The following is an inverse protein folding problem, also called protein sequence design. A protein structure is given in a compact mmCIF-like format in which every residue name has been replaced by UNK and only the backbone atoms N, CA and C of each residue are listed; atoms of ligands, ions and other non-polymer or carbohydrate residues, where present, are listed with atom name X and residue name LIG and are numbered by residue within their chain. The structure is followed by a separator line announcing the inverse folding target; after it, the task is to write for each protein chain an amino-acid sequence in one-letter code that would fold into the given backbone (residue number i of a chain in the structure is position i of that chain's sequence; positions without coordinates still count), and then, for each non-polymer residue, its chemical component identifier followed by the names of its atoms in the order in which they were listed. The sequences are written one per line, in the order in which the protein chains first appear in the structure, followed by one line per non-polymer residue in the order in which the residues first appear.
data_IF_570601892789
#
_entry.id   IF_570601892789
#
_cell.length_a   1.000
_cell.length_b   1.000
_cell.length_c   1.000
_cell.angle_alpha   90.00
_cell.angle_beta   90.00
_cell.angle_gamma   90.00
#
_symmetry.space_group_name_H-M   'P 1'
#
loop_
_entity.id
_entity.type
_entity.pdbx_description
1 polymer ?
#
# COMPACT_ATOMS: atom_id res chain seq x y z
N UNK A 1 -8.83 -5.88 -24.74
CA UNK A 1 -8.20 -4.40 -25.02
C UNK A 1 -6.83 -4.32 -23.96
N UNK A 2 -6.13 -4.27 -24.08
CA UNK A 2 -4.47 -4.28 -23.14
C UNK A 2 -4.56 -2.51 -22.94
N UNK A 3 -4.80 -2.15 -22.10
CA UNK A 3 -4.79 -0.85 -21.53
C UNK A 3 -3.66 -0.37 -21.16
N UNK A 4 -3.06 0.39 -21.84
CA UNK A 4 -1.95 0.82 -21.23
C UNK A 4 -1.49 0.94 -19.81
N UNK A 5 -1.34 0.05 -18.15
CA UNK A 5 -1.09 0.87 -17.41
C UNK A 5 0.02 0.46 -16.55
N UNK A 6 1.06 0.83 -17.17
CA UNK A 6 2.48 1.32 -16.86
C UNK A 6 2.36 2.53 -16.82
N UNK A 7 2.63 3.34 -15.68
CA UNK A 7 4.21 2.95 -14.65
C UNK A 7 3.45 2.60 -13.40
N UNK A 8 3.03 1.85 -12.61
CA UNK A 8 3.13 1.85 -11.49
C UNK A 8 4.54 1.94 -10.43
N UNK A 9 4.91 3.20 -10.42
CA UNK A 9 6.51 3.37 -9.86
C UNK A 9 6.79 2.10 -8.73
N UNK A 10 5.38 2.17 -7.70
CA UNK A 10 5.25 1.11 -6.65
C UNK A 10 4.47 -0.05 -7.36
N UNK A 11 4.50 -1.61 -7.12
CA UNK A 11 3.51 -2.28 -7.13
C UNK A 11 3.99 -3.63 -6.50
N UNK A 12 2.80 -4.07 -5.21
CA UNK A 12 2.88 -5.26 -5.07
C UNK A 12 1.80 -6.39 -5.26
N UNK A 13 2.11 -7.73 -5.55
CA UNK A 13 0.77 -8.23 -5.67
C UNK A 13 1.51 -9.50 -4.96
N UNK A 14 0.07 -10.44 -4.53
CA UNK A 14 0.42 -11.57 -4.09
C UNK A 14 -1.45 -12.53 -3.27
N UNK A 15 -1.41 -13.34 -3.33
CA UNK A 15 -2.20 -14.39 -3.25
C UNK A 15 -2.84 -14.11 -1.64
N UNK A 16 -4.04 -14.29 -1.48
CA UNK A 16 -4.78 -14.07 0.07
C UNK A 16 -5.88 -15.09 -0.03
N UNK A 17 -6.93 -14.42 0.88
CA UNK A 17 -8.22 -14.85 1.26
C UNK A 17 -9.02 -13.57 1.91
N UNK A 18 -10.15 -13.47 1.22
CA UNK A 18 -11.04 -12.58 2.10
C UNK A 18 -12.14 -13.32 3.36
N UNK A 19 -12.31 -13.00 4.83
CA UNK A 19 -13.28 -13.07 5.42
C UNK A 19 -14.65 -13.20 4.87
N UNK A 20 -14.97 -14.88 5.15
CA UNK A 20 -14.50 -16.11 6.44
C UNK A 20 -14.47 -16.66 5.07
N UNK A 21 -12.78 -16.98 5.19
CA UNK A 21 -11.69 -17.84 4.14
C UNK A 21 -12.30 -18.51 2.08
N UNK A 22 -12.48 -16.88 2.10
CA UNK A 22 -12.63 -17.02 0.24
C UNK A 22 -11.81 -16.75 -0.21
N UNK A 23 -11.15 -17.58 -0.80
CA UNK A 23 -9.45 -17.28 -1.96
C UNK A 23 -9.82 -16.31 -2.49
N UNK A 24 -8.56 -15.45 -2.80
CA UNK A 24 -8.15 -14.40 -3.87
C UNK A 24 -7.36 -14.71 -4.87
N UNK A 25 -7.27 -14.87 -6.01
CA UNK A 25 -6.00 -15.46 -6.60
C UNK A 25 -5.26 -14.07 -6.58
N UNK A 26 -5.55 -12.80 -6.51
CA UNK A 26 -4.73 -11.83 -6.96
C UNK A 26 -5.38 -10.32 -5.78
N UNK A 27 -4.37 -10.52 -4.65
CA UNK A 27 -4.47 -9.23 -3.95
C UNK A 27 -3.36 -8.07 -4.27
N UNK A 28 -3.24 -6.84 -3.99
CA UNK A 28 -2.14 -6.40 -4.77
C UNK A 28 -2.35 -4.92 -4.11
N UNK A 29 -1.51 -4.05 -4.24
CA UNK A 29 -1.42 -2.54 -3.83
C UNK A 29 -0.68 -2.25 -4.86
N UNK A 30 -0.53 -0.97 -5.33
CA UNK A 30 0.24 -0.22 -6.58
C UNK A 30 0.09 1.39 -6.32
N UNK A 31 2.02 2.14 -6.14
CA UNK A 31 1.45 3.40 -6.18
C UNK A 31 1.92 4.22 -7.32
N UNK A 32 1.62 5.00 -7.91
CA UNK A 32 1.85 5.73 -9.39
C UNK A 32 1.49 7.10 -8.99
N UNK A 33 2.01 7.73 -10.54
CA UNK A 33 1.39 9.21 -11.19
C UNK A 33 0.50 8.72 -12.73
N UNK A 34 -1.01 9.44 -12.31
CA UNK A 34 -1.73 9.37 -13.48
C UNK A 34 -0.81 10.24 -14.56
N UNK A 35 -1.94 10.27 -15.92
CA UNK A 35 -1.07 10.96 -16.78
C UNK A 35 -1.45 12.80 -16.48
N UNK A 36 -2.01 13.01 -15.91
CA UNK A 36 -2.22 14.56 -15.46
C UNK A 36 -0.92 14.35 -14.35
N UNK A 37 -0.07 13.21 -13.44
CA UNK A 37 0.91 14.20 -12.46
C UNK A 37 -0.05 13.57 -11.72
N UNK A 38 -1.36 13.27 -10.99
CA UNK A 38 -2.10 12.98 -9.92
C UNK A 38 -1.14 11.79 -9.08
N UNK A 39 -0.59 11.74 -7.99
CA UNK A 39 -0.56 10.73 -7.24
C UNK A 39 -1.64 9.86 -6.84
N UNK A 40 -1.27 8.59 -6.98
CA UNK A 40 -2.65 7.77 -6.64
C UNK A 40 -1.99 6.21 -6.32
N UNK A 41 -2.76 5.78 -5.17
CA UNK A 41 -2.57 4.57 -4.51
C UNK A 41 -4.01 3.74 -4.86
N UNK A 42 -3.33 2.59 -5.90
CA UNK A 42 -4.55 1.64 -6.37
C UNK A 42 -4.34 0.00 -5.64
N UNK A 43 -5.33 -0.46 -5.16
CA UNK A 43 -5.39 -1.59 -4.15
C UNK A 43 -6.43 -2.32 -4.48
N UNK A 44 -6.37 -3.82 -4.40
CA UNK A 44 -7.52 -4.62 -4.83
C UNK A 44 -8.72 -4.40 -3.73
N UNK A 45 -8.74 -4.19 -2.36
CA UNK A 45 -10.07 -4.05 -1.71
C UNK A 45 -10.98 -2.56 -1.94
N UNK A 46 -9.74 -1.46 -2.39
CA UNK A 46 -9.96 0.08 -2.38
C UNK A 46 -10.56 0.59 -3.59
N UNK A 47 -9.77 -0.13 -4.70
CA UNK A 47 -9.53 0.53 -5.88
C UNK A 47 -8.91 1.79 -5.95
N UNK A 48 -9.03 2.45 -7.35
CA UNK A 48 -8.24 3.73 -7.26
C UNK A 48 -8.20 5.04 -6.62
N UNK A 49 -7.40 5.62 -5.99
CA UNK A 49 -7.81 6.64 -4.91
C UNK A 49 -6.39 7.28 -5.42
N UNK A 50 -6.57 9.30 -5.32
CA UNK A 50 -5.43 10.00 -4.65
C UNK A 50 -5.29 9.96 -3.32
N UNK A 51 -4.09 10.40 -4.38
CA UNK A 51 -3.14 11.30 -2.90
C UNK A 51 -2.89 12.31 -2.72
N UNK A 52 -4.19 12.34 -1.79
CA UNK A 52 -3.91 14.09 -1.42
C UNK A 52 -2.92 14.70 -0.82
N UNK A 53 -2.45 16.06 -1.12
CA UNK A 53 -0.91 16.22 -0.92
C UNK A 53 0.36 15.81 -1.42
N UNK A 54 -0.15 15.09 -2.56
CA UNK A 54 1.09 13.98 -2.91
C UNK A 54 1.55 12.70 -2.55
N UNK A 55 2.58 12.60 -2.87
CA UNK A 55 3.09 11.10 -2.53
C UNK A 55 4.47 11.06 -1.80
N UNK A 56 4.12 12.31 -0.64
CA UNK A 56 5.46 12.57 0.34
C UNK A 56 5.87 11.16 1.25
N UNK A 57 4.64 10.71 1.98
CA UNK A 57 4.23 9.67 2.69
C UNK A 57 5.04 8.25 1.92
N UNK A 58 4.59 8.28 0.51
CA UNK A 58 4.95 6.45 0.00
C UNK A 58 6.91 7.35 -0.58
N UNK A 59 7.10 8.17 -0.71
CA UNK A 59 8.83 8.48 -0.58
C UNK A 59 9.45 7.88 0.64
N UNK A 60 8.68 8.73 2.10
CA UNK A 60 9.47 8.41 2.90
C UNK A 60 9.50 6.85 3.37
N UNK A 61 8.23 6.08 2.74
CA UNK A 61 8.02 4.67 2.72
C UNK A 61 9.38 3.96 2.10
N UNK A 62 9.49 4.77 0.12
CA UNK A 62 10.38 4.39 -0.16
C UNK A 62 12.17 4.25 -0.01
N UNK A 63 11.94 5.75 0.50
CA UNK A 63 13.90 6.52 1.32
C UNK A 63 14.18 5.16 2.54
N UNK A 64 13.02 4.79 2.93
CA UNK A 64 13.19 3.85 3.94
C UNK A 64 14.01 2.57 3.68
N UNK A 65 12.81 1.91 2.87
CA UNK A 65 13.19 0.64 1.85
C UNK A 65 14.71 0.67 1.58
N UNK A 66 15.27 1.98 0.75
CA UNK A 66 16.79 1.76 0.41
C UNK A 66 17.97 1.92 1.87
N UNK A 67 17.34 2.43 2.50
CA UNK A 67 17.78 2.67 4.02
C UNK A 67 18.75 1.60 4.33
N UNK A 68 19.82 1.60 5.23
CA UNK A 68 20.36 -0.06 5.47
C UNK A 68 19.22 -0.68 6.60
N UNK A 69 18.58 -1.59 6.70
CA UNK A 69 17.47 -2.30 7.39
C UNK A 69 18.37 -2.18 8.94
N UNK A 70 17.47 -1.80 9.62
CA UNK A 70 17.83 -2.58 11.24
C UNK A 70 18.84 -3.54 11.22
N UNK A 71 19.56 -3.96 12.48
CA UNK A 71 19.64 -5.17 12.59
C UNK A 71 18.65 -5.93 13.81
N UNK A 72 18.70 -7.29 13.87
CA UNK A 72 17.99 -7.96 14.56
C UNK A 72 16.55 -7.55 14.10
N UNK A 73 16.01 -8.14 15.03
CA UNK A 73 14.09 -8.19 14.77
C UNK A 73 13.06 -6.25 15.03
N UNK A 74 12.49 -6.76 13.57
CA UNK A 74 12.05 -5.01 13.92
C UNK A 74 10.62 -5.28 13.31
N UNK A 75 9.63 -4.20 13.60
CA UNK A 75 8.61 -3.66 13.41
C UNK A 75 8.57 -2.17 13.12
N UNK A 76 8.13 -1.74 11.57
CA UNK A 76 8.19 -0.38 10.62
C UNK A 76 6.40 -0.12 10.62
N UNK A 77 6.03 0.74 10.95
CA UNK A 77 4.60 1.34 10.13
C UNK A 77 4.61 2.80 9.39
N UNK A 78 4.10 2.55 8.09
CA UNK A 78 4.30 3.64 7.22
C UNK A 78 2.68 3.68 7.30
N UNK A 79 2.23 5.61 7.10
CA UNK A 79 1.24 5.47 7.05
C UNK A 79 0.64 6.33 5.31
N UNK A 80 0.18 5.83 4.71
CA UNK A 80 0.03 6.53 3.30
C UNK A 80 -0.78 7.18 3.40
N UNK A 81 -2.05 6.62 3.64
CA UNK A 81 -2.83 7.62 3.49
C UNK A 81 -3.47 7.83 5.05
N UNK A 82 -4.17 9.09 5.49
CA UNK A 82 -4.51 9.59 6.82
C UNK A 82 -5.48 10.18 7.08
N UNK A 83 -7.03 9.63 6.99
CA UNK A 83 -8.37 10.42 7.08
C UNK A 83 -8.72 11.26 6.00
N UNK A 84 -8.09 10.82 4.88
CA UNK A 84 -8.56 11.44 3.35
C UNK A 84 -9.66 11.30 3.13
N UNK A 85 -10.44 12.34 3.05
CA UNK A 85 -12.05 11.90 2.00
C UNK A 85 -11.37 11.84 0.66
N UNK A 86 -12.32 10.61 0.20
CA UNK A 86 -12.10 9.80 -1.11
C UNK A 86 -13.05 10.06 -1.67
N UNK A 87 -13.06 10.35 -3.37
CA UNK A 87 -13.97 10.61 -4.41
C UNK A 87 -13.74 10.12 -5.74
N UNK A 88 -14.73 9.50 -6.22
CA UNK A 88 -14.12 9.17 -7.60
C UNK A 88 -13.94 7.79 -7.67
N UNK A 89 -13.81 6.81 -6.47
CA UNK A 89 -13.73 5.73 -6.31
C UNK A 89 -14.81 4.53 -6.38
N UNK A 90 -15.25 3.68 -7.44
CA UNK A 90 -16.57 3.07 -7.06
C UNK A 90 -17.19 1.89 -5.94
N UNK A 91 -15.63 1.79 -5.44
CA UNK A 91 -15.53 0.63 -4.39
C UNK A 91 -15.71 1.59 -2.86
N UNK A 92 -15.66 2.52 -2.91
CA UNK A 92 -15.65 3.32 -1.33
C UNK A 92 -16.89 4.78 -1.97
N UNK A 93 -17.61 4.83 -0.73
CA UNK A 93 -18.54 5.56 -0.64
C UNK A 93 -18.07 6.64 -1.03
N UNK A 94 -18.68 8.04 -1.47
CA UNK A 94 -18.34 9.38 -1.59
C UNK A 94 -18.48 9.88 -0.13
N UNK A 95 -16.98 10.41 0.29
CA UNK A 95 -16.65 10.98 1.24
C UNK A 95 -16.39 10.32 2.45
N UNK A 96 -16.03 8.99 2.20
CA UNK A 96 -15.81 8.31 3.06
C UNK A 96 -14.30 8.84 3.35
N UNK A 97 -13.63 8.93 4.69
CA UNK A 97 -12.33 9.26 5.22
C UNK A 97 -11.47 7.95 5.47
N UNK A 98 -10.62 7.59 5.04
CA UNK A 98 -9.59 6.96 4.08
C UNK A 98 -8.43 6.78 4.87
N UNK A 99 -7.63 5.58 5.79
CA UNK A 99 -6.78 5.50 6.44
C UNK A 99 -6.08 4.20 6.01
N UNK A 100 -4.85 4.19 5.24
CA UNK A 100 -4.53 3.22 4.78
C UNK A 100 -2.26 3.22 5.32
N UNK A 101 -2.41 2.16 5.93
CA UNK A 101 -1.29 1.87 6.47
C UNK A 101 -0.14 0.38 6.46
N UNK A 102 0.80 0.50 6.01
CA UNK A 102 2.24 -0.30 5.47
C UNK A 102 2.79 -0.81 7.14
N UNK A 103 2.28 -2.07 7.69
CA UNK A 103 3.50 -2.61 8.33
C UNK A 103 4.52 -3.37 7.52
N UNK A 104 5.69 -3.07 8.14
CA UNK A 104 6.70 -4.12 7.51
C UNK A 104 7.54 -4.26 9.00
N UNK A 105 7.82 -6.11 9.01
CA UNK A 105 8.40 -6.39 9.99
C UNK A 105 9.56 -7.72 9.61
N UNK A 106 10.06 -7.84 10.67
CA UNK A 106 11.12 -9.50 10.69
C UNK A 106 11.42 -9.64 11.84
N UNK A 107 11.70 -10.84 12.40
CA UNK A 107 11.35 -11.68 13.50
C UNK A 107 12.93 -11.72 13.97
N UNK A 108 14.15 -11.94 13.02
CA UNK A 108 15.41 -12.05 13.18
C UNK A 108 16.30 -11.31 12.49
N UNK A 109 17.45 -11.35 12.50
CA UNK A 109 18.61 -10.74 11.26
C UNK A 109 18.68 -12.18 10.35
N UNK A 110 18.66 -11.57 8.95
CA UNK A 110 18.46 -12.71 8.08
C UNK A 110 17.42 -13.35 8.20
N UNK A 111 16.53 -12.92 8.19
CA UNK A 111 14.73 -13.80 8.65
C UNK A 111 14.16 -13.20 7.06
N UNK A 112 12.99 -13.20 7.01
CA UNK A 112 12.50 -13.18 6.29
C UNK A 112 11.42 -12.25 6.96
N UNK A 113 11.38 -11.01 5.65
CA UNK A 113 10.63 -9.93 5.80
C UNK A 113 9.28 -9.83 5.59
N UNK A 114 8.34 -9.54 6.48
CA UNK A 114 6.68 -9.39 6.29
C UNK A 114 6.05 -8.39 6.05
N UNK A 115 5.40 -7.97 5.06
CA UNK A 115 4.39 -6.76 5.12
C UNK A 115 2.99 -7.08 4.98
N UNK A 116 2.28 -6.23 5.92
CA UNK A 116 0.67 -6.25 5.89
C UNK A 116 0.36 -4.97 5.89
N UNK A 117 -1.03 -4.93 4.82
CA UNK A 117 -1.70 -3.49 4.77
C UNK A 117 -2.70 -3.43 5.69
N UNK A 118 -2.46 -2.16 6.46
CA UNK A 118 -4.26 -1.96 7.04
C UNK A 118 -5.19 -1.06 6.67
N UNK A 119 -6.27 -1.25 7.00
CA UNK A 119 -7.26 -0.33 6.19
C UNK A 119 -7.97 0.02 7.09
N UNK A 120 -8.40 0.94 7.51
CA UNK A 120 -9.30 1.83 8.43
C UNK A 120 -10.13 3.23 8.05
N UNK A 121 -11.10 3.67 8.46
CA UNK A 121 -11.34 4.99 8.40
C UNK A 121 -12.95 5.27 9.08
N UNK A 122 -13.57 6.28 8.26
CA UNK A 122 -14.97 6.60 8.59
C UNK A 122 -15.96 6.51 7.53
N UNK A 123 -16.94 6.42 7.79
CA UNK A 123 -18.71 6.47 6.72
C UNK A 123 -19.45 6.60 7.56
N UNK A 124 -19.61 8.22 7.03
CA UNK A 124 -21.35 8.16 7.44
C UNK A 124 -20.87 8.84 9.28
N UNK A 125 -19.68 9.06 9.50
CA UNK A 125 -19.48 9.11 11.07
C UNK A 125 -19.45 7.64 11.62
N UNK A 126 -19.35 6.52 10.83
CA UNK A 126 -19.03 5.23 11.73
C UNK A 126 -17.89 5.05 11.46
N UNK A 127 -17.04 4.66 12.60
CA UNK A 127 -16.22 3.92 12.37
C UNK A 127 -15.44 2.88 11.59
N UNK A 128 -14.20 2.60 11.34
CA UNK A 128 -14.50 1.06 10.53
C UNK A 128 -12.66 0.86 10.35
N UNK A 129 -12.56 -0.39 10.65
CA UNK A 129 -11.85 -1.40 10.36
C UNK A 129 -11.69 -2.58 9.96
N UNK A 130 -11.06 -2.63 8.70
CA UNK A 130 -11.11 -3.86 7.92
C UNK A 130 -9.96 -5.13 9.01
N UNK A 131 -10.95 -5.75 9.58
CA UNK A 131 -10.62 -6.47 10.85
C UNK A 131 -10.32 -8.24 9.85
N UNK A 132 -9.83 -8.14 8.66
CA UNK A 132 -10.04 -9.50 7.87
C UNK A 132 -8.08 -9.59 8.10
N UNK A 133 -7.27 -10.73 8.54
CA UNK A 133 -6.32 -10.46 8.63
C UNK A 133 -5.75 -11.07 7.14
N UNK A 134 -5.16 -9.40 6.04
CA UNK A 134 -4.73 -9.92 5.46
C UNK A 134 -3.13 -10.51 5.75
N UNK A 135 -3.14 -12.03 5.37
CA UNK A 135 -2.30 -12.86 5.95
C UNK A 135 -0.64 -11.96 5.51
N UNK A 136 0.24 -11.79 6.54
CA UNK A 136 1.49 -11.16 6.73
C UNK A 136 1.98 -11.91 5.39
N UNK A 137 2.28 -11.15 4.22
CA UNK A 137 2.92 -11.48 2.90
C UNK A 137 4.48 -11.59 3.34
N UNK A 138 5.20 -12.79 2.87
CA UNK A 138 6.00 -12.89 3.09
C UNK A 138 6.91 -12.16 1.96
N UNK A 139 7.62 -11.52 2.10
CA UNK A 139 8.24 -10.71 1.00
C UNK A 139 10.25 -10.74 0.73
N UNK A 140 10.48 -10.42 -0.15
CA UNK A 140 11.92 -10.15 -0.53
C UNK A 140 11.98 -9.06 -0.37
N UNK A 141 13.23 -8.49 0.34
CA UNK A 141 13.59 -6.86 0.34
C UNK A 141 14.47 -6.14 -0.78
N UNK A 142 15.00 -7.29 -1.79
CA UNK A 142 15.34 -6.92 -2.86
C UNK A 142 14.34 -6.33 -3.83
N UNK A 143 13.21 -6.89 -3.95
CA UNK A 143 11.94 -6.58 -4.75
C UNK A 143 11.73 -5.67 -4.10
N UNK A 144 11.19 -5.11 -2.70
CA UNK A 144 10.52 -3.66 -2.33
C UNK A 144 11.64 -2.89 -2.71
N UNK A 145 12.90 -3.14 -2.62
CA UNK A 145 14.02 -1.68 -2.87
C UNK A 145 14.12 -1.53 -4.25
N UNK A 146 13.71 -2.62 -5.26
CA UNK A 146 13.96 -2.37 -6.62
C UNK A 146 12.19 -1.41 -7.00
N UNK A 147 11.39 -2.06 -6.24
CA UNK A 147 10.18 -1.29 -6.34
C UNK A 147 10.46 0.36 -5.63
N UNK A 148 10.99 0.68 -4.74
CA UNK A 148 11.74 2.04 -4.01
C UNK A 148 12.02 3.08 -5.01
N UNK A 149 13.18 2.46 -5.37
CA UNK A 149 14.32 3.11 -6.80
C UNK A 149 13.61 3.57 -7.89
N UNK A 150 12.13 2.75 -8.37
CA UNK A 150 11.42 2.88 -9.14
C UNK A 150 10.66 4.47 -8.42
N UNK A 151 9.97 3.96 -7.73
CA UNK A 151 8.87 5.35 -6.68
C UNK A 151 9.98 6.69 -6.89
N UNK A 152 10.85 6.06 -6.15
CA UNK A 152 11.55 7.97 -6.11
C UNK A 152 12.21 8.26 -7.40
N UNK A 153 13.13 7.49 -8.83
CA UNK A 153 13.19 7.75 -9.44
C UNK A 153 11.60 9.13 -9.90
N UNK A 154 10.72 8.28 -10.31
CA UNK A 154 9.29 8.95 -10.42
C UNK A 154 9.05 10.45 -9.84
N UNK A 155 9.70 10.68 -8.31
CA UNK A 155 9.14 11.39 -7.54
C UNK A 155 10.17 12.95 -8.03
N UNK A 156 10.92 13.02 -8.28
CA UNK A 156 11.65 13.66 -8.94
C UNK A 156 11.45 14.35 -10.13
#
# INVERSE_FOLDING_TARGET
MSGEHDEAAFRFGWRGSHCPGMPVDDLWLAIGKDPDGTWCLDAYFIGRTALTGGAPRAAEFAQWLLACPPEGRYEKEFMLVDGEPQSGSRRLTDGTRLTVEILLGREEAGGPEYLQVLLSGEIRNYAFAVCAPLECQRVLRAELEAAAARLLASYT
#
